data_IF_410796256398
#
_entry.id   IF_410796256398
#
_cell.length_a   1.000
_cell.length_b   1.000
_cell.length_c   1.000
_cell.angle_alpha   90.00
_cell.angle_beta   90.00
_cell.angle_gamma   90.00
#
_symmetry.space_group_name_H-M   'P 1'
#
loop_
_entity.id
_entity.type
_entity.pdbx_description
1 polymer ?
#
# COMPACT_ATOMS: atom_id res chain seq x y z
N UNK A 1 -12.87 13.16 -14.84
CA UNK A 1 -13.72 13.09 -13.79
C UNK A 1 -12.75 11.22 -12.79
N UNK A 2 -12.70 11.58 -11.45
CA UNK A 2 -12.58 10.05 -11.35
C UNK A 2 -13.50 9.82 -10.36
N UNK A 3 -13.57 8.23 -10.50
CA UNK A 3 -14.55 7.64 -9.54
C UNK A 3 -14.06 7.31 -8.25
N UNK A 4 -14.60 7.50 -7.08
CA UNK A 4 -13.57 7.15 -5.72
C UNK A 4 -14.67 5.97 -5.24
N UNK A 5 -14.72 4.66 -5.35
CA UNK A 5 -14.90 3.88 -4.62
C UNK A 5 -14.43 3.12 -2.85
N UNK A 6 -15.82 3.49 -1.85
CA UNK A 6 -15.35 2.83 -0.97
C UNK A 6 -16.08 1.56 -0.24
N UNK A 7 -15.25 0.27 0.18
CA UNK A 7 -15.94 -0.48 0.81
C UNK A 7 -15.69 -0.46 2.47
N UNK A 8 -14.96 0.76 2.69
CA UNK A 8 -14.92 0.74 4.09
C UNK A 8 -14.85 2.73 4.16
N UNK A 9 -16.27 3.22 5.06
CA UNK A 9 -15.63 4.54 5.02
C UNK A 9 -13.99 5.39 5.96
N UNK A 10 -13.60 5.80 5.26
CA UNK A 10 -12.60 7.11 5.14
C UNK A 10 -12.56 8.19 5.15
N UNK A 11 -12.04 9.25 5.82
CA UNK A 11 -12.01 10.12 6.08
C UNK A 11 -11.27 10.90 5.26
N UNK A 12 -9.74 10.70 5.80
CA UNK A 12 -8.40 10.96 4.58
C UNK A 12 -8.53 10.48 3.48
N UNK A 13 -8.64 9.06 3.23
CA UNK A 13 -8.62 9.23 1.45
C UNK A 13 -9.50 9.77 0.80
N UNK A 14 -10.75 9.40 1.02
CA UNK A 14 -11.85 10.62 0.37
C UNK A 14 -11.60 12.27 0.42
N UNK A 15 -10.88 12.79 1.42
CA UNK A 15 -11.11 14.20 1.49
C UNK A 15 -9.80 14.27 0.63
N UNK A 16 -8.61 13.70 1.03
CA UNK A 16 -7.41 13.64 0.16
C UNK A 16 -7.35 14.12 -1.37
N UNK A 17 -8.02 12.87 -2.04
CA UNK A 17 -8.25 12.09 -3.49
C UNK A 17 -9.52 13.49 -4.35
N UNK A 18 -9.99 13.95 -3.28
CA UNK A 18 -11.27 15.44 -4.32
C UNK A 18 -10.88 16.63 -4.05
N UNK A 19 -9.53 16.91 -2.66
CA UNK A 19 -9.15 17.84 -3.04
C UNK A 19 -7.74 18.04 -3.89
N UNK A 20 -7.86 16.97 -4.09
CA UNK A 20 -6.28 16.82 -5.47
C UNK A 20 -6.92 16.94 -7.02
N UNK A 21 -8.09 15.93 -6.62
CA UNK A 21 -8.67 16.38 -8.18
C UNK A 21 -9.49 18.22 -8.37
N UNK A 22 -10.33 18.78 -7.48
CA UNK A 22 -10.57 19.69 -7.58
C UNK A 22 -9.44 21.04 -7.72
N UNK A 23 -8.16 20.88 -6.90
CA UNK A 23 -7.06 21.34 -7.33
C UNK A 23 -6.36 21.42 -9.05
N UNK A 24 -6.53 20.06 -9.19
CA UNK A 24 -6.14 19.77 -10.86
C UNK A 24 -7.43 20.35 -11.72
N UNK A 25 -8.42 20.65 -11.36
CA UNK A 25 -9.72 21.27 -12.02
C UNK A 25 -10.60 20.00 -12.91
N UNK A 26 -10.73 18.59 -12.50
CA UNK A 26 -11.22 17.81 -12.53
C UNK A 26 -12.50 17.77 -11.06
N UNK A 27 -13.24 16.33 -11.64
CA UNK A 27 -14.45 16.21 -10.50
C UNK A 27 -14.01 14.88 -10.27
N UNK A 28 -14.98 14.27 -9.20
CA UNK A 28 -15.02 13.04 -8.09
C UNK A 28 -16.05 12.96 -8.46
N UNK A 29 -16.59 11.69 -8.39
CA UNK A 29 -17.84 11.04 -7.66
C UNK A 29 -17.88 10.16 -6.85
N UNK A 30 -17.98 10.46 -5.78
CA UNK A 30 -17.92 8.91 -4.31
C UNK A 30 -19.36 8.04 -4.61
N UNK A 31 -18.48 6.90 -4.68
CA UNK A 31 -19.35 5.77 -4.68
C UNK A 31 -19.13 4.98 -3.43
N UNK A 32 -20.17 5.40 -2.43
CA UNK A 32 -20.55 4.86 -1.13
C UNK A 32 -21.31 3.35 -0.94
N UNK A 33 -20.87 2.29 0.11
CA UNK A 33 -21.05 0.84 -0.06
C UNK A 33 -22.67 1.14 0.25
N UNK A 34 -23.13 2.44 0.85
CA UNK A 34 -24.69 2.68 1.16
C UNK A 34 -25.06 2.55 -0.03
N UNK A 35 -24.70 3.52 -1.39
CA UNK A 35 -25.56 3.81 -2.75
C UNK A 35 -24.62 3.06 -3.72
N UNK A 36 -24.24 1.99 -3.41
CA UNK A 36 -23.34 1.51 -5.03
C UNK A 36 -24.48 -0.08 -4.60
N UNK A 37 -24.53 -0.67 -5.84
CA UNK A 37 -24.88 -2.15 -6.38
C UNK A 37 -23.78 -3.36 -6.46
N UNK A 38 -22.62 -2.43 -5.74
CA UNK A 38 -21.52 -3.47 -5.58
C UNK A 38 -21.73 -4.70 -4.62
N UNK A 39 -22.46 -4.25 -3.46
CA UNK A 39 -23.32 -5.49 -2.78
C UNK A 39 -24.46 -5.81 -3.11
N UNK A 40 -25.27 -5.77 -3.96
CA UNK A 40 -26.52 -5.95 -4.28
C UNK A 40 -26.48 -6.82 -5.40
N UNK A 41 -25.83 -7.16 -6.16
CA UNK A 41 -25.75 -8.01 -7.01
C UNK A 41 -24.73 -7.83 -8.53
N UNK A 42 -24.63 -6.65 -8.88
CA UNK A 42 -23.56 -6.45 -9.85
C UNK A 42 -22.02 -6.79 -9.74
N UNK A 43 -21.93 -7.26 -11.08
CA UNK A 43 -20.47 -7.96 -10.48
C UNK A 43 -19.62 -7.07 -10.65
N UNK A 44 -18.28 -6.94 -10.43
CA UNK A 44 -17.38 -6.02 -10.02
C UNK A 44 -16.79 -5.98 -11.62
N UNK A 45 -16.77 -7.42 -12.57
CA UNK A 45 -16.54 -6.84 -13.86
C UNK A 45 -17.43 -6.02 -14.61
N UNK A 46 -18.80 -5.88 -14.55
CA UNK A 46 -19.34 -5.08 -15.18
C UNK A 46 -19.40 -3.44 -14.63
N UNK A 47 -19.19 -3.66 -13.12
CA UNK A 47 -18.99 -1.96 -12.78
C UNK A 47 -17.98 -1.94 -13.04
N UNK A 48 -16.81 -2.51 -13.27
CA UNK A 48 -15.77 -1.86 -14.19
C UNK A 48 -15.80 -1.29 -15.53
N UNK A 49 -16.79 -1.88 -16.20
CA UNK A 49 -16.71 -2.20 -17.65
C UNK A 49 -17.36 -0.63 -17.82
N UNK A 50 -19.14 -0.19 -17.20
CA UNK A 50 -20.05 0.51 -16.86
C UNK A 50 -19.14 1.90 -16.76
N UNK A 51 -18.45 1.93 -15.68
CA UNK A 51 -18.09 3.11 -15.23
C UNK A 51 -16.69 3.85 -16.05
N UNK A 52 -15.93 2.73 -16.62
CA UNK A 52 -14.92 3.27 -17.56
C UNK A 52 -15.44 4.15 -18.58
N UNK A 53 -16.91 3.92 -18.94
CA UNK A 53 -17.23 4.91 -20.21
C UNK A 53 -17.88 6.45 -19.53
N UNK A 54 -17.77 5.97 -18.35
CA UNK A 54 -18.23 7.36 -17.76
C UNK A 54 -16.72 8.05 -17.02
N UNK A 55 -16.04 7.92 -16.69
CA UNK A 55 -15.11 8.25 -15.65
C UNK A 55 -13.24 8.29 -16.15
N UNK A 56 -12.60 9.26 -16.26
CA UNK A 56 -11.24 9.03 -16.74
C UNK A 56 -10.39 7.98 -15.79
N UNK A 57 -10.81 7.98 -14.59
CA UNK A 57 -10.00 6.88 -13.32
C UNK A 57 -10.68 6.65 -12.80
N UNK A 58 -10.74 5.26 -11.74
CA UNK A 58 -10.71 4.89 -10.86
C UNK A 58 -10.02 4.54 -9.53
N UNK A 59 -10.88 5.13 -8.08
CA UNK A 59 -9.36 5.06 -7.09
C UNK A 59 -10.57 4.06 -6.54
N UNK A 60 -10.08 3.00 -5.74
CA UNK A 60 -10.34 1.99 -4.75
C UNK A 60 -10.18 1.69 -3.40
N UNK A 61 -10.95 2.17 -2.24
CA UNK A 61 -10.72 1.26 -1.52
C UNK A 61 -11.45 0.12 -1.35
N UNK A 62 -10.23 -1.31 -1.23
CA UNK A 62 -11.12 -2.32 -0.76
C UNK A 62 -10.73 -2.86 0.36
N UNK A 63 -11.49 -4.19 1.05
CA UNK A 63 -11.28 -4.97 1.93
C UNK A 63 -9.99 -5.90 1.37
N UNK A 64 -10.26 -6.48 0.34
CA UNK A 64 -9.87 -7.80 -0.71
C UNK A 64 -8.72 -7.16 -1.83
N UNK A 65 -7.24 -7.57 -1.74
CA UNK A 65 -6.55 -7.13 -2.82
C UNK A 65 -7.27 -8.31 -4.24
N UNK A 66 -7.79 -9.05 -4.52
CA UNK A 66 -8.40 -9.33 -5.23
C UNK A 66 -9.54 -8.51 -5.60
N UNK A 67 -10.27 -7.84 -5.24
CA UNK A 67 -11.25 -7.12 -6.01
C UNK A 67 -10.48 -5.76 -6.43
N UNK A 68 -9.79 -5.27 -5.93
CA UNK A 68 -8.62 -4.48 -6.98
C UNK A 68 -8.46 -5.04 -8.38
N UNK A 69 -8.02 -6.07 -8.27
CA UNK A 69 -7.51 -6.66 -9.37
C UNK A 69 -8.60 -6.62 -10.32
N UNK A 70 -9.38 -7.67 -9.98
CA UNK A 70 -10.31 -7.77 -10.84
C UNK A 70 -11.03 -6.59 -11.02
N UNK A 71 -11.06 -5.34 -10.49
CA UNK A 71 -11.75 -4.10 -11.10
C UNK A 71 -10.75 -4.00 -12.37
N UNK A 72 -9.41 -4.06 -11.59
CA UNK A 72 -8.58 -3.34 -12.67
C UNK A 72 -8.52 -4.19 -14.04
N UNK A 73 -8.54 -5.87 -13.93
CA UNK A 73 -8.74 -6.67 -15.47
C UNK A 73 -10.01 -5.89 -15.93
N UNK A 74 -10.30 -5.46 -15.70
CA UNK A 74 -12.02 -4.96 -16.84
C UNK A 74 -11.96 -3.92 -16.38
N UNK A 75 -11.57 -2.48 -16.30
CA UNK A 75 -11.21 -1.57 -16.46
C UNK A 75 -10.73 -1.10 -17.52
N UNK A 76 -11.27 -0.17 -18.28
CA UNK A 76 -10.63 0.62 -19.25
C UNK A 76 -10.00 1.85 -18.94
N UNK A 77 -9.74 2.10 -17.88
CA UNK A 77 -9.15 3.10 -17.13
C UNK A 77 -8.32 2.74 -15.90
N UNK A 78 -7.27 3.98 -15.65
CA UNK A 78 -6.48 3.48 -14.80
C UNK A 78 -7.20 3.05 -13.36
N UNK A 79 -6.65 1.95 -12.47
CA UNK A 79 -7.26 1.89 -11.60
C UNK A 79 -6.16 2.33 -10.11
N UNK A 80 -6.87 3.08 -9.54
CA UNK A 80 -5.60 3.68 -7.82
C UNK A 80 -5.97 3.17 -6.92
N UNK A 81 -5.51 1.76 -6.48
CA UNK A 81 -5.14 1.37 -4.97
C UNK A 81 -5.21 2.28 -4.12
N UNK A 82 -6.52 2.82 -3.28
CA UNK A 82 -6.59 3.61 -2.09
C UNK A 82 -6.36 2.96 -0.55
N UNK A 83 -6.61 1.42 -0.89
CA UNK A 83 -6.08 0.96 0.40
C UNK A 83 -6.37 -0.59 0.19
N UNK A 84 -5.99 -1.97 0.39
CA UNK A 84 -5.93 -3.05 0.78
C UNK A 84 -5.46 -4.01 2.07
N UNK A 85 -6.16 -5.31 1.79
CA UNK A 85 -5.62 -5.91 3.25
C UNK A 85 -4.24 -6.03 2.92
N UNK A 86 -3.55 -6.13 1.58
CA UNK A 86 -2.10 -6.47 1.44
C UNK A 86 -1.45 -5.32 1.31
N UNK A 87 -1.62 -4.31 1.18
CA UNK A 87 -0.90 -2.91 0.92
C UNK A 87 -1.90 -1.32 0.78
N UNK A 88 -0.92 -0.94 1.25
CA UNK A 88 -1.42 1.22 1.13
C UNK A 88 -0.62 1.96 0.47
N UNK A 89 -0.60 2.05 -0.85
CA UNK A 89 0.73 2.10 -1.23
C UNK A 89 0.86 4.04 -1.51
N UNK A 90 -0.57 4.72 -1.52
CA UNK A 90 -1.25 6.28 -1.53
C UNK A 90 -0.08 6.40 0.07
N UNK A 91 -0.47 5.76 1.05
CA UNK A 91 0.40 6.36 2.39
C UNK A 91 1.52 6.58 2.07
N UNK A 92 2.00 4.86 2.01
CA UNK A 92 3.59 5.02 1.60
C UNK A 92 4.33 6.50 0.88
N UNK A 93 3.79 6.38 0.02
CA UNK A 93 4.27 7.89 -1.26
C UNK A 93 4.33 9.25 -0.72
N UNK A 94 3.15 9.38 0.03
CA UNK A 94 3.29 10.43 1.26
C UNK A 94 4.12 10.35 2.08
N UNK A 95 4.43 8.80 2.73
CA UNK A 95 5.73 9.02 3.88
C UNK A 95 6.73 9.27 3.48
N UNK A 96 7.01 8.73 2.61
CA UNK A 96 8.33 9.17 1.39
C UNK A 96 8.41 10.22 1.44
N UNK A 97 7.41 11.26 0.75
CA UNK A 97 7.80 12.83 0.44
C UNK A 97 7.56 13.19 1.69
N UNK A 98 7.27 13.33 2.51
CA UNK A 98 7.38 14.09 4.09
C UNK A 98 9.12 13.28 4.21
N UNK A 99 9.17 12.28 4.51
CA UNK A 99 10.72 12.15 5.02
C UNK A 99 11.72 13.62 3.82
N UNK A 100 11.71 13.24 2.63
CA UNK A 100 12.43 14.04 2.27
C UNK A 100 12.44 15.25 2.09
N UNK A 101 10.87 16.14 2.42
CA UNK A 101 10.59 17.13 2.89
C UNK A 101 11.78 17.70 4.17
N UNK A 102 12.00 16.70 4.86
CA UNK A 102 12.44 17.01 6.57
C UNK A 102 14.32 16.78 6.24
N UNK A 103 14.43 15.43 5.96
CA UNK A 103 15.49 14.84 6.01
C UNK A 103 16.47 14.59 4.96
N UNK A 104 15.82 15.34 3.54
CA UNK A 104 16.76 14.87 1.80
C UNK A 104 16.65 13.40 1.62
N UNK A 105 17.27 12.95 0.80
CA UNK A 105 16.51 12.05 -0.32
C UNK A 105 16.71 10.64 1.10
N UNK A 106 15.64 9.87 0.85
CA UNK A 106 15.32 8.33 1.30
C UNK A 106 16.44 7.55 0.78
N UNK A 107 16.97 7.82 -0.48
CA UNK A 107 18.04 6.65 -0.92
C UNK A 107 19.13 6.06 -0.03
N UNK A 108 19.13 5.30 0.42
CA UNK A 108 20.20 4.74 1.33
C UNK A 108 20.12 4.86 3.25
N UNK A 109 19.13 5.05 2.90
CA UNK A 109 18.64 5.49 4.75
C UNK A 109 18.27 4.26 5.15
N UNK A 110 18.12 3.86 6.63
CA UNK A 110 17.26 2.99 7.32
C UNK A 110 15.93 3.52 7.66
N UNK A 111 15.39 2.35 7.65
CA UNK A 111 13.22 2.54 7.99
C UNK A 111 13.67 1.52 9.02
N UNK A 112 13.23 2.18 10.24
CA UNK A 112 12.68 0.84 11.11
C UNK A 112 11.01 0.67 11.27
N UNK A 113 10.46 -0.33 11.50
CA UNK A 113 9.28 -0.34 11.70
C UNK A 113 9.02 -1.65 12.83
N UNK A 114 8.42 -0.62 13.51
CA UNK A 114 7.63 -1.26 14.86
C UNK A 114 6.06 -1.29 15.32
N UNK A 115 5.71 -3.17 15.59
CA UNK A 115 4.30 -2.78 15.56
C UNK A 115 4.14 -3.57 14.99
N UNK A 116 2.83 -4.43 14.27
CA UNK A 116 1.99 -5.28 13.98
C UNK A 116 2.75 -5.06 12.14
N UNK A 117 2.80 -6.43 11.92
CA UNK A 117 3.01 -6.69 9.88
C UNK A 117 1.33 -6.62 9.34
N UNK A 118 1.26 -5.56 9.33
CA UNK A 118 0.20 -4.61 8.25
C UNK A 118 0.63 -4.48 7.21
N UNK A 119 -0.57 -3.71 6.12
CA UNK A 119 -0.44 -3.42 4.91
C UNK A 119 0.06 -2.76 4.49
N UNK A 120 0.61 -1.72 5.53
CA UNK A 120 1.64 0.00 5.47
C UNK A 120 2.85 -0.66 6.08
N UNK A 121 3.16 -1.62 6.75
CA UNK A 121 4.27 -2.69 6.80
C UNK A 121 4.91 -3.39 5.37
N UNK A 122 4.22 -3.79 4.84
CA UNK A 122 4.33 -4.33 3.65
C UNK A 122 4.53 -3.92 2.62
N UNK A 123 3.94 -2.61 2.37
CA UNK A 123 3.69 -1.46 1.78
C UNK A 123 5.09 -0.66 1.68
N UNK A 124 5.78 -0.83 3.07
CA UNK A 124 7.71 -0.09 3.16
C UNK A 124 8.67 -1.30 3.15
N UNK A 125 8.34 -2.38 2.78
CA UNK A 125 9.22 -3.40 2.15
C UNK A 125 9.03 -3.33 0.37
N UNK A 126 7.96 -3.10 0.04
CA UNK A 126 7.59 -2.84 -1.21
C UNK A 126 8.65 -1.58 -1.54
N UNK A 127 9.11 -0.55 -1.03
CA UNK A 127 9.25 0.88 -1.01
C UNK A 127 10.74 0.66 -0.99
N UNK A 128 11.30 -0.55 -0.32
CA UNK A 128 12.79 -0.76 -0.06
C UNK A 128 13.44 -1.26 -1.04
N UNK A 129 13.09 -2.02 -1.74
CA UNK A 129 13.08 -2.37 -3.23
C UNK A 129 13.55 -1.35 -4.72
N UNK A 130 12.30 -0.67 -4.36
CA UNK A 130 12.07 0.86 -5.44
C UNK A 130 12.98 1.87 -4.93
N UNK A 131 13.25 2.01 -3.96
CA UNK A 131 13.79 3.42 -3.36
C UNK A 131 14.79 3.36 -2.86
N UNK A 132 15.66 2.12 -3.34
CA UNK A 132 16.84 1.41 -2.50
C UNK A 132 17.64 2.10 -1.03
N UNK A 133 16.41 1.98 -0.33
CA UNK A 133 16.45 2.12 1.07
C UNK A 133 17.17 0.70 1.68
N UNK A 134 18.37 1.54 2.65
CA UNK A 134 19.17 -0.18 2.90
C UNK A 134 18.91 -0.46 4.30
N UNK A 135 18.63 -1.81 4.42
CA UNK A 135 18.43 -2.60 5.67
C UNK A 135 16.64 -1.74 6.22
N UNK A 136 16.02 -2.44 6.75
CA UNK A 136 14.82 -2.77 7.08
C UNK A 136 14.64 -3.62 8.43
N UNK A 137 14.60 -2.70 9.70
CA UNK A 137 14.86 -3.82 10.65
C UNK A 137 13.12 -3.75 11.77
N UNK A 138 12.63 -4.99 11.78
CA UNK A 138 11.58 -5.50 12.35
C UNK A 138 10.94 -5.21 13.91
N UNK A 139 10.41 -4.49 14.57
CA UNK A 139 10.35 -4.54 15.72
C UNK A 139 8.73 -5.06 15.81
N UNK A 140 8.53 -6.12 15.91
CA UNK A 140 6.83 -6.64 16.04
C UNK A 140 7.58 -7.26 17.62
N UNK A 141 6.08 -6.32 18.36
CA UNK A 141 6.15 -7.08 19.82
C UNK A 141 5.88 -8.18 19.95
N UNK A 142 7.01 -8.78 20.49
CA UNK A 142 7.74 -10.42 20.86
C UNK A 142 7.89 -11.32 19.99
N UNK A 143 8.80 -11.05 18.97
CA UNK A 143 9.66 -11.54 18.09
C UNK A 143 10.58 -10.62 16.96
N UNK A 144 11.94 -10.62 17.49
CA UNK A 144 13.08 -9.91 16.17
C UNK A 144 12.97 -10.91 15.19
N UNK A 145 12.52 -10.19 14.67
CA UNK A 145 12.70 -10.47 13.12
C UNK A 145 13.78 -9.68 12.03
N UNK A 146 14.75 -10.46 11.77
CA UNK A 146 16.25 -9.06 11.72
C UNK A 146 16.59 -9.91 10.31
N UNK A 147 16.19 -8.70 8.88
CA UNK A 147 15.92 -9.12 7.52
C UNK A 147 17.32 -8.37 7.28
N UNK A 148 18.11 -8.69 6.87
CA UNK A 148 19.49 -7.92 6.51
C UNK A 148 19.37 -8.04 4.71
N UNK A 149 18.83 -7.66 4.25
CA UNK A 149 19.10 -7.88 2.34
C UNK A 149 20.07 -6.63 1.89
N UNK A 150 20.94 -6.95 2.09
CA UNK A 150 22.32 -6.70 1.36
C UNK A 150 22.26 -6.77 0.05
N UNK A 151 21.91 -6.03 -0.90
CA UNK A 151 22.42 -6.21 -2.41
C UNK A 151 23.99 -5.48 -2.90
N UNK A 152 24.88 -5.28 -2.12
CA UNK A 152 25.81 -4.81 -2.25
C UNK A 152 27.01 -5.70 -2.54
N UNK A 153 27.36 -6.48 -3.61
CA UNK A 153 28.56 -7.23 -4.41
C UNK A 153 28.96 -8.31 -3.05
N UNK A 154 29.12 -8.60 -1.76
CA UNK A 154 29.57 -9.99 -1.56
C UNK A 154 28.47 -10.11 -0.64
N UNK A 155 28.49 -11.36 -0.97
CA UNK A 155 27.72 -12.92 -0.55
C UNK A 155 26.21 -12.51 0.11
N UNK A 156 25.11 -12.71 -0.75
CA UNK A 156 23.90 -13.17 -0.55
C UNK A 156 24.47 -14.73 0.52
N UNK A 157 24.77 -15.36 1.78
CA UNK A 157 24.35 -15.92 1.87
C UNK A 157 23.05 -16.13 2.64
N UNK A 158 21.59 -17.34 2.62
CA UNK A 158 20.63 -17.69 3.21
C UNK A 158 19.95 -16.56 4.24
N UNK A 159 18.71 -16.53 4.02
CA UNK A 159 17.98 -16.14 4.65
C UNK A 159 17.26 -17.28 5.56
N UNK A 160 18.28 -17.41 6.59
CA UNK A 160 17.87 -18.97 7.65
C UNK A 160 17.13 -18.31 8.53
N UNK A 161 16.15 -19.16 8.67
CA UNK A 161 14.91 -18.67 10.05
C UNK A 161 15.47 -19.34 11.08
N UNK A 162 16.20 -18.38 11.73
CA UNK A 162 16.36 -18.77 13.41
C UNK A 162 15.17 -19.46 13.73
N UNK A 163 14.97 -20.30 14.40
CA UNK A 163 14.16 -20.98 15.44
C UNK A 163 14.42 -20.75 17.11
N UNK A 164 13.60 -20.43 17.93
CA UNK A 164 14.21 -19.66 19.56
C UNK A 164 14.62 -20.90 20.19
N UNK A 165 15.73 -20.89 20.51
CA UNK A 165 16.47 -21.55 21.63
C UNK A 165 15.78 -20.87 22.96
N UNK A 166 15.23 -21.46 23.57
CA UNK A 166 14.95 -21.29 25.56
C UNK A 166 15.82 -21.09 25.89
N UNK A 167 16.38 -19.83 25.70
CA UNK A 167 17.32 -19.22 26.98
C UNK A 167 17.99 -17.87 26.18
N UNK A 168 17.39 -17.00 26.48
CA UNK A 168 18.22 -15.28 25.34
C UNK A 168 19.25 -15.10 25.17
N UNK A 169 20.02 -15.81 23.97
CA UNK A 169 21.33 -15.44 23.67
C UNK A 169 21.29 -15.63 22.52
N UNK A 170 22.13 -14.58 21.68
CA UNK A 170 22.56 -15.10 20.23
C UNK A 170 23.85 -15.38 20.29
N UNK A 171 24.63 -16.24 19.40
CA UNK A 171 25.81 -16.58 19.45
C UNK A 171 26.16 -15.38 17.69
N UNK A 172 27.22 -14.75 17.82
CA UNK A 172 27.92 -13.77 17.33
C UNK A 172 27.56 -14.12 15.40
N UNK A 173 27.31 -13.17 14.86
CA UNK A 173 27.14 -12.64 13.31
C UNK A 173 27.45 -12.96 12.29
#
# INVERSE_FOLDING_TARGET
MLALIFERPSTRTRVSFQVAMSQMGGQTVVLAPEDTQLGRGESMADTARVLSEYVDGIMIRAERHETLRELARFSGVPVINGLTDKSHPCQLMADIMTFEEHSGPIAGRVVAWSGDGNNVAASWVHAAVRFWVFSYDWLVQNRWVRILASLSGRRAREAELCEPRSGGGCLRC
#
